data_IF_635468696837
#
_entry.id   IF_635468696837
#
_cell.length_a   1.000
_cell.length_b   1.000
_cell.length_c   1.000
_cell.angle_alpha   90.00
_cell.angle_beta   90.00
_cell.angle_gamma   90.00
#
_symmetry.space_group_name_H-M   'P 1'
#
loop_
_entity.id
_entity.type
_entity.pdbx_description
1 polymer ?
#
# COMPACT_ATOMS: atom_id res chain seq x y z
N UNK A 1 12.78 -1.76 -8.07
CA UNK A 1 12.44 -2.43 -9.19
C UNK A 1 13.46 -3.25 -9.84
N UNK A 2 14.03 -2.06 -10.81
CA UNK A 2 15.51 -2.92 -11.25
C UNK A 2 16.00 -4.13 -10.34
N UNK A 3 16.74 -3.74 -9.02
CA UNK A 3 17.14 -4.74 -7.98
C UNK A 3 16.22 -5.94 -7.37
N UNK A 4 14.79 -6.30 -8.32
CA UNK A 4 14.50 -6.88 -7.72
C UNK A 4 13.81 -7.80 -9.12
N UNK A 5 14.05 -7.30 -10.16
CA UNK A 5 13.52 -7.57 -11.76
C UNK A 5 11.88 -7.50 -11.57
N UNK A 6 11.38 -6.50 -10.93
CA UNK A 6 9.74 -6.35 -10.95
C UNK A 6 9.80 -5.33 -11.71
N UNK A 7 8.80 -5.51 -12.69
CA UNK A 7 8.60 -4.51 -13.27
C UNK A 7 7.10 -3.79 -13.03
N UNK A 8 7.34 -2.40 -12.84
CA UNK A 8 6.14 -1.44 -12.05
C UNK A 8 5.34 -0.81 -13.16
N UNK A 9 4.22 -1.36 -13.32
CA UNK A 9 2.98 -0.68 -13.95
C UNK A 9 2.33 0.45 -13.71
N UNK A 10 1.94 0.83 -12.24
CA UNK A 10 1.75 1.98 -12.13
C UNK A 10 1.63 2.11 -10.57
N UNK A 11 1.89 3.21 -9.58
CA UNK A 11 2.37 3.37 -8.52
C UNK A 11 1.39 5.00 -8.08
N UNK A 12 0.42 5.07 -7.37
CA UNK A 12 0.40 5.94 -7.03
C UNK A 12 -0.24 6.43 -5.03
N UNK A 13 -0.35 6.95 -4.64
CA UNK A 13 -0.88 6.79 -2.87
C UNK A 13 -1.38 8.01 -2.66
N UNK A 14 -1.84 7.96 -1.21
CA UNK A 14 -2.26 9.36 -0.73
C UNK A 14 -2.00 9.95 0.24
N UNK A 15 -2.16 10.28 1.44
CA UNK A 15 -1.95 10.81 2.52
C UNK A 15 -1.19 9.51 3.37
N UNK A 16 -2.41 8.61 3.13
CA UNK A 16 -1.71 7.30 4.76
C UNK A 16 -1.12 6.24 3.84
N UNK A 17 -1.05 5.96 2.96
CA UNK A 17 -1.29 4.67 2.11
C UNK A 17 -0.27 4.82 0.54
N UNK A 18 -0.29 3.66 -0.13
CA UNK A 18 0.42 3.48 -1.40
C UNK A 18 -0.09 2.16 -1.99
N UNK A 19 -0.79 2.44 -3.43
CA UNK A 19 -0.80 1.55 -4.32
C UNK A 19 0.39 1.02 -5.07
N UNK A 20 0.56 -0.41 -5.62
CA UNK A 20 1.63 -0.18 -6.54
C UNK A 20 0.78 -1.64 -7.13
N UNK A 21 0.88 -1.56 -8.83
CA UNK A 21 0.53 -2.63 -9.67
C UNK A 21 2.02 -2.69 -9.95
N UNK A 22 2.36 -4.14 -9.97
CA UNK A 22 3.87 -4.71 -10.71
C UNK A 22 3.51 -5.73 -10.70
N UNK A 23 4.33 -6.53 -11.76
CA UNK A 23 4.98 -7.94 -11.68
C UNK A 23 6.32 -8.44 -10.77
N UNK A 24 6.18 -9.33 -10.05
CA UNK A 24 7.04 -9.90 -9.17
C UNK A 24 7.53 -11.03 -9.76
N UNK A 25 8.97 -11.26 -9.63
CA UNK A 25 9.48 -12.79 -10.66
C UNK A 25 9.55 -14.06 -9.94
N UNK A 26 8.61 -15.03 -10.25
CA UNK A 26 8.24 -16.30 -9.14
C UNK A 26 9.29 -16.42 -8.50
N UNK A 27 10.74 -16.65 -8.21
CA UNK A 27 11.60 -16.47 -7.60
C UNK A 27 11.54 -15.47 -6.35
N UNK A 28 10.43 -14.41 -5.81
CA UNK A 28 10.30 -13.78 -4.50
C UNK A 28 9.55 -13.75 -4.47
N UNK A 29 9.45 -14.06 -3.15
CA UNK A 29 8.36 -14.16 -2.45
C UNK A 29 7.71 -12.68 -1.80
N UNK A 30 6.16 -12.59 -2.29
CA UNK A 30 5.73 -11.34 -2.05
C UNK A 30 5.78 -10.47 -1.02
N UNK A 31 6.46 -11.23 0.30
CA UNK A 31 6.26 -10.88 1.65
C UNK A 31 7.74 -9.95 1.47
N UNK A 32 8.82 -10.73 0.89
CA UNK A 32 10.35 -10.18 0.70
C UNK A 32 10.50 -8.87 0.16
N UNK A 33 9.53 -9.19 -1.32
CA UNK A 33 9.24 -8.07 -2.25
C UNK A 33 8.63 -6.70 -1.40
N UNK A 34 7.67 -6.78 -0.81
CA UNK A 34 7.11 -5.95 -0.12
C UNK A 34 8.01 -5.04 0.97
N UNK A 35 8.71 -6.05 1.95
CA UNK A 35 9.46 -5.45 2.95
C UNK A 35 10.95 -5.02 2.27
N UNK A 36 11.24 -5.78 1.10
CA UNK A 36 12.37 -4.51 0.71
C UNK A 36 11.99 -3.18 0.40
N UNK A 37 10.79 -2.90 -0.69
CA UNK A 37 10.15 -1.68 -0.84
C UNK A 37 9.85 -1.03 0.77
N UNK A 38 9.32 -0.82 1.63
CA UNK A 38 8.68 -0.40 3.07
C UNK A 38 10.18 -0.09 3.48
N UNK A 39 11.11 -1.06 3.77
CA UNK A 39 12.21 -0.67 3.97
C UNK A 39 13.04 0.26 3.49
N UNK A 40 13.59 -0.49 2.37
CA UNK A 40 14.63 0.79 1.54
C UNK A 40 13.46 2.16 1.57
N UNK A 41 12.46 2.11 1.57
CA UNK A 41 11.73 3.38 1.15
C UNK A 41 11.51 4.52 2.42
N UNK A 42 11.76 3.46 3.63
CA UNK A 42 11.54 4.38 4.91
C UNK A 42 13.09 4.92 5.18
N UNK A 43 13.86 4.00 5.18
CA UNK A 43 15.50 4.55 5.15
C UNK A 43 15.73 5.58 4.28
N UNK A 44 15.25 5.78 2.96
CA UNK A 44 15.64 6.95 2.38
C UNK A 44 14.17 8.26 2.93
N UNK A 45 13.57 7.87 3.25
CA UNK A 45 12.55 8.97 3.90
C UNK A 45 13.70 9.33 5.17
N UNK A 46 14.04 8.51 5.90
CA UNK A 46 14.14 8.66 7.72
C UNK A 46 15.90 9.75 7.26
N UNK A 47 16.63 9.04 6.66
CA UNK A 47 18.02 9.28 6.32
C UNK A 47 18.35 10.57 5.14
N UNK A 48 17.64 10.74 4.20
CA UNK A 48 18.04 11.93 3.10
C UNK A 48 16.81 12.76 3.36
N UNK A 49 15.79 12.51 3.65
CA UNK A 49 14.61 13.65 3.35
C UNK A 49 14.69 14.01 4.63
N UNK A 50 14.79 13.70 5.83
CA UNK A 50 15.29 13.82 7.40
C UNK A 50 14.03 14.56 8.07
N UNK A 51 12.75 14.29 7.89
CA UNK A 51 11.62 15.38 8.50
C UNK A 51 11.69 14.79 9.97
N UNK A 52 11.29 15.90 10.47
CA UNK A 52 11.54 16.15 12.41
C UNK A 52 10.37 14.78 13.00
N UNK A 53 9.56 14.34 12.09
CA UNK A 53 9.36 13.02 12.78
C UNK A 53 9.59 12.04 12.21
N UNK A 54 9.86 10.71 12.54
CA UNK A 54 9.95 9.78 12.29
C UNK A 54 9.17 8.68 10.99
N UNK A 55 9.16 8.71 9.65
CA UNK A 55 8.92 8.46 8.77
C UNK A 55 8.88 6.69 9.30
N UNK A 56 7.58 5.82 9.49
CA UNK A 56 7.05 4.40 9.52
C UNK A 56 6.32 4.22 8.49
N UNK A 57 6.07 2.60 8.02
CA UNK A 57 5.36 1.97 7.35
C UNK A 57 4.24 1.19 8.52
N UNK A 58 2.94 1.05 8.62
CA UNK A 58 2.65 -0.24 9.34
C UNK A 58 2.98 -1.25 9.29
N UNK A 59 3.16 -2.35 10.00
CA UNK A 59 3.71 -3.64 9.92
C UNK A 59 3.00 -4.76 8.14
N UNK A 60 1.77 -4.48 8.90
CA UNK A 60 0.71 -5.74 7.24
C UNK A 60 0.98 -4.77 5.91
N UNK A 61 0.29 -5.46 5.13
CA UNK A 61 0.14 -5.16 3.78
C UNK A 61 -0.59 -5.68 3.13
N UNK A 62 -1.80 -4.91 1.93
CA UNK A 62 -2.55 -5.72 1.27
C UNK A 62 -1.81 -6.71 0.01
N UNK A 63 -2.27 -7.75 -0.52
CA UNK A 63 -1.46 -8.27 -1.79
C UNK A 63 -2.85 -8.64 -2.30
N UNK A 64 -3.06 -8.40 -3.69
CA UNK A 64 -4.13 -9.04 -4.66
C UNK A 64 -3.67 -9.69 -5.77
N UNK A 65 -3.53 -10.31 -6.66
CA UNK A 65 -3.47 -10.97 -7.79
C UNK A 65 -4.61 -10.83 -9.13
N UNK A 66 -4.56 -10.31 -9.99
CA UNK A 66 -4.50 -9.99 -11.14
C UNK A 66 -4.24 -10.84 -12.34
N UNK A 67 -5.23 -11.35 -13.73
CA UNK A 67 -4.66 -11.52 -14.72
C UNK A 67 -4.34 -10.49 -15.72
N UNK A 68 -3.82 -10.97 -16.64
CA UNK A 68 -3.50 -9.29 -17.90
C UNK A 68 -4.33 -9.08 -18.51
N UNK A 69 -5.58 -9.37 -18.67
CA UNK A 69 -6.69 -9.08 -19.16
C UNK A 69 -7.36 -7.90 -18.46
N UNK A 70 -6.81 -7.57 -17.33
CA UNK A 70 -7.41 -6.81 -16.15
C UNK A 70 -5.70 -5.31 -15.60
N UNK A 71 -5.12 -5.54 -16.49
CA UNK A 71 -3.69 -5.13 -16.04
C UNK A 71 -4.37 -3.47 -16.45
N UNK A 72 -4.58 -3.33 -17.67
CA UNK A 72 -5.47 -1.80 -18.18
C UNK A 72 -6.32 -1.05 -16.85
N UNK A 73 -7.16 -1.54 -16.47
CA UNK A 73 -8.31 -1.65 -15.79
C UNK A 73 -7.29 -0.88 -14.35
N UNK A 74 -6.17 -1.83 -13.62
CA UNK A 74 -5.56 -2.29 -12.54
C UNK A 74 -4.86 -0.78 -12.66
N UNK A 75 -4.17 -0.67 -13.68
CA UNK A 75 -2.94 0.85 -13.45
C UNK A 75 -3.93 2.35 -14.06
N UNK A 76 -5.06 1.96 -14.59
CA UNK A 76 -6.01 3.15 -14.48
C UNK A 76 -6.51 3.59 -13.19
N UNK A 77 -7.16 2.18 -12.45
CA UNK A 77 -7.63 2.40 -10.96
C UNK A 77 -6.68 3.14 -10.12
N UNK A 78 -5.21 2.95 -9.43
CA UNK A 78 -3.74 3.03 -9.42
C UNK A 78 -4.00 4.86 -9.60
N UNK A 79 -3.94 5.00 -11.18
CA UNK A 79 -3.22 6.16 -11.57
C UNK A 79 -4.51 7.68 -10.92
N UNK A 80 -5.49 6.82 -10.73
CA UNK A 80 -6.71 8.15 -10.35
C UNK A 80 -7.15 8.32 -8.98
N UNK A 81 -5.89 7.20 -7.86
CA UNK A 81 -6.41 6.94 -6.61
C UNK A 81 -7.04 8.32 -5.71
N UNK A 82 -6.03 9.33 -6.23
CA UNK A 82 -6.33 10.81 -5.49
C UNK A 82 -7.64 11.27 -5.70
N UNK A 83 -7.76 11.25 -6.88
CA UNK A 83 -9.65 11.11 -7.31
C UNK A 83 -10.26 10.87 -6.91
N UNK A 84 -10.47 9.62 -6.99
CA UNK A 84 -11.10 8.79 -6.06
C UNK A 84 -11.59 9.11 -4.41
N UNK A 85 -10.70 9.09 -3.83
CA UNK A 85 -10.57 9.50 -2.69
C UNK A 85 -11.21 10.76 -2.53
N UNK A 86 -11.23 11.70 -2.98
CA UNK A 86 -11.53 13.01 -3.28
C UNK A 86 -12.70 13.22 -3.38
N UNK A 87 -13.41 12.09 -4.29
CA UNK A 87 -14.68 11.65 -4.59
C UNK A 87 -15.23 10.88 -3.75
N UNK A 88 -15.17 10.20 -2.90
CA UNK A 88 -15.49 9.10 -2.10
C UNK A 88 -15.64 7.71 -3.31
N UNK A 89 -15.27 8.08 -4.45
CA UNK A 89 -15.40 6.51 -5.15
C UNK A 89 -14.62 5.64 -5.38
N UNK A 90 -14.53 4.86 -4.41
CA UNK A 90 -13.56 3.42 -4.00
C UNK A 90 -14.29 2.14 -3.68
N UNK A 91 -13.34 1.52 -4.54
CA UNK A 91 -13.58 -0.32 -4.02
C UNK A 91 -13.11 -0.74 -2.82
N UNK A 92 -13.93 -0.35 -1.48
CA UNK A 92 -13.57 -0.81 -0.47
C UNK A 92 -13.07 -2.24 -0.43
N UNK A 93 -13.19 -3.20 -1.52
CA UNK A 93 -12.19 -4.26 -1.10
C UNK A 93 -11.03 -4.27 -1.42
N UNK A 94 -10.70 -3.53 -2.59
CA UNK A 94 -8.91 -2.74 -2.59
C UNK A 94 -8.52 -1.77 -1.51
N UNK A 95 -9.67 -1.48 -0.83
CA UNK A 95 -9.12 -0.30 0.09
C UNK A 95 -9.56 -1.35 1.44
N UNK A 96 -9.44 -2.42 1.30
CA UNK A 96 -8.98 -3.12 3.00
C UNK A 96 -7.62 -3.74 3.06
N UNK A 97 -7.48 -3.18 4.33
CA UNK A 97 -6.30 -3.31 5.12
C UNK A 97 -7.25 -3.52 6.49
N UNK A 98 -7.26 -5.29 7.33
CA UNK A 98 -6.74 -5.22 8.23
C UNK A 98 -6.69 -4.29 9.20
N UNK A 99 -7.12 -3.76 9.96
CA UNK A 99 -7.47 -2.82 11.40
C UNK A 99 -6.04 -2.96 12.23
N UNK A 100 -5.72 -4.79 12.18
CA UNK A 100 -4.90 -5.20 13.04
C UNK A 100 -3.97 -5.96 12.62
N UNK A 101 -3.31 -6.08 11.98
CA UNK A 101 -2.11 -6.84 10.85
C UNK A 101 -0.92 -5.58 11.43
N UNK A 102 -0.95 -5.36 12.40
CA UNK A 102 0.10 -5.04 13.56
C UNK A 102 0.96 -5.78 14.58
N UNK A 103 0.35 -7.30 13.94
CA UNK A 103 0.80 -8.43 15.51
C UNK A 103 0.65 -8.37 16.49
N UNK A 104 1.55 -9.26 17.30
CA UNK A 104 1.72 -8.64 19.03
C UNK A 104 1.37 -7.65 19.34
N UNK A 105 0.70 -7.24 20.35
CA UNK A 105 0.90 -5.82 21.23
C UNK A 105 2.61 -5.96 21.68
N UNK A 106 3.55 -5.05 21.58
CA UNK A 106 4.93 -5.02 22.42
C UNK A 106 4.62 -4.06 23.40
N UNK A 107 4.86 -4.60 24.73
CA UNK A 107 4.38 -3.95 25.88
C UNK A 107 5.69 -2.36 25.68
N UNK A 108 6.33 -2.33 24.85
CA UNK A 108 7.50 -0.93 24.73
C UNK A 108 7.16 -0.34 23.93
N UNK A 109 6.23 -0.06 22.66
CA UNK A 109 6.25 0.75 21.68
C UNK A 109 5.15 1.67 21.88
N UNK A 110 5.79 3.01 22.14
CA UNK A 110 5.06 4.26 21.92
C UNK A 110 3.87 4.04 20.49
N UNK A 111 2.81 3.93 20.75
CA UNK A 111 1.99 4.23 19.39
C UNK A 111 2.72 5.23 18.42
N UNK A 112 2.84 4.80 17.15
CA UNK A 112 3.43 5.92 16.73
C UNK A 112 2.61 6.75 16.46
N UNK A 113 2.67 8.21 15.59
CA UNK A 113 1.49 9.19 15.26
C UNK A 113 1.42 8.63 13.95
N UNK A 114 -0.07 7.65 14.10
CA UNK A 114 -0.65 7.13 12.67
C UNK A 114 -1.47 8.04 12.13
N UNK A 115 -0.73 8.80 10.50
CA UNK A 115 -1.65 9.29 9.66
C UNK A 115 -2.80 8.15 9.36
N UNK A 116 -3.91 8.29 9.40
CA UNK A 116 -5.18 7.91 9.03
C UNK A 116 -6.13 8.76 8.13
N UNK A 117 -6.96 8.19 7.18
CA UNK A 117 -7.70 9.03 6.37
C UNK A 117 -9.02 8.42 7.19
N UNK A 118 -10.21 9.20 7.35
CA UNK A 118 -11.38 9.02 8.29
C UNK A 118 -12.22 7.44 7.71
N UNK A 119 -12.47 6.57 8.56
CA UNK A 119 -12.97 5.38 8.79
C UNK A 119 -14.52 5.27 7.92
N UNK A 120 -14.91 6.46 7.39
CA UNK A 120 -16.17 6.46 6.73
C UNK A 120 -16.42 6.10 5.36
N UNK A 121 -14.62 6.63 5.10
CA UNK A 121 -14.23 6.17 3.39
C UNK A 121 -15.05 4.78 2.98
N UNK A 122 -14.37 3.26 4.32
CA UNK A 122 -14.38 1.96 3.83
C UNK A 122 -15.40 1.30 3.83
N UNK A 123 -16.97 2.35 4.25
CA UNK A 123 -18.46 1.51 4.27
C UNK A 123 -19.07 1.52 2.96
N UNK A 124 -18.60 0.04 2.36
CA UNK A 124 -19.62 0.00 1.06
C UNK A 124 -19.71 -1.69 1.35
N UNK A 125 -20.94 -1.56 0.80
CA UNK A 125 -21.27 -3.51 0.48
C UNK A 125 -20.60 -4.43 -0.79
N UNK A 126 -19.71 -5.46 -0.38
CA UNK A 126 -19.04 -6.28 -0.92
C UNK A 126 -19.35 -6.86 -2.40
N UNK A 127 -18.71 -6.91 -3.12
CA UNK A 127 -18.20 -7.16 -4.93
C UNK A 127 -17.13 -6.90 -4.67
N UNK A 128 -15.79 -8.31 -5.18
CA UNK A 128 -14.95 -7.89 -5.47
C UNK A 128 -14.90 -7.62 -7.22
N UNK A 129 -13.98 -6.62 -7.62
CA UNK A 129 -13.57 -6.16 -8.88
C UNK A 129 -13.03 -6.64 -10.06
N UNK A 130 -12.80 -8.12 -9.59
CA UNK A 130 -12.23 -9.06 -9.90
C UNK A 130 -12.76 -10.83 -10.52
#
# INVERSE_FOLDING_TARGET
AGELDAHVYAINGVADHVHLVTSIPPKHAVSDFVKTLKGASAHFVNHVIRPDEQFVWQRGFGSFTLGESKLAFAQRYVDEQKTRHVNQDLNAWLEKMADFDEGPDRADSRAPNLLREDSAIYNTSDNSPF
#
